data_IF_026763182546
#
_entry.id   IF_026763182546
#
_cell.length_a   1.000
_cell.length_b   1.000
_cell.length_c   1.000
_cell.angle_alpha   90.00
_cell.angle_beta   90.00
_cell.angle_gamma   90.00
#
_symmetry.space_group_name_H-M   'P 1'
#
loop_
_entity.id
_entity.type
_entity.pdbx_description
1 polymer ?
#
# COMPACT_ATOMS: atom_id res chain seq x y z
N UNK A 1 -39.51 10.77 -29.75
CA UNK A 1 -39.74 11.19 -28.05
C UNK A 1 -38.01 11.09 -27.87
N UNK A 2 -37.87 12.34 -27.02
CA UNK A 2 -36.54 12.25 -26.77
C UNK A 2 -36.68 11.97 -25.46
N UNK A 3 -35.76 10.67 -25.00
CA UNK A 3 -35.76 9.95 -23.54
C UNK A 3 -35.20 11.25 -22.61
N UNK A 4 -36.23 11.31 -21.62
CA UNK A 4 -35.73 11.74 -20.40
C UNK A 4 -34.70 10.88 -19.62
N UNK A 5 -33.29 11.18 -19.80
CA UNK A 5 -32.11 10.71 -19.13
C UNK A 5 -32.03 11.25 -17.94
N UNK A 6 -32.42 10.38 -16.97
CA UNK A 6 -32.43 10.90 -15.78
C UNK A 6 -30.63 10.39 -15.32
N UNK A 7 -30.21 10.98 -13.98
CA UNK A 7 -28.37 10.84 -13.96
C UNK A 7 -28.51 10.05 -12.72
N UNK A 8 -27.67 8.68 -12.95
CA UNK A 8 -27.59 7.92 -11.63
C UNK A 8 -25.98 7.52 -11.13
N UNK A 9 -25.40 8.23 -10.61
CA UNK A 9 -24.09 8.53 -10.35
C UNK A 9 -23.92 8.00 -8.85
N UNK A 10 -22.90 7.15 -8.63
CA UNK A 10 -22.93 7.28 -7.12
C UNK A 10 -21.06 7.37 -7.39
N UNK A 11 -20.69 7.99 -6.43
CA UNK A 11 -18.78 8.72 -5.87
C UNK A 11 -18.81 8.27 -4.37
N UNK A 12 -17.52 7.21 -4.09
CA UNK A 12 -16.97 6.93 -2.92
C UNK A 12 -15.77 7.09 -3.04
N UNK A 13 -15.53 7.28 -1.85
CA UNK A 13 -14.10 7.51 -1.16
C UNK A 13 -14.11 6.74 0.26
N UNK A 14 -13.44 5.59 0.41
CA UNK A 14 -13.25 4.68 1.41
C UNK A 14 -12.40 3.29 1.67
N UNK A 15 -12.37 2.45 2.55
CA UNK A 15 -11.10 1.73 2.69
C UNK A 15 -11.71 0.17 2.38
N UNK A 16 -11.50 -0.59 1.84
CA UNK A 16 -11.51 -1.99 1.84
C UNK A 16 -11.78 -2.70 2.88
N UNK A 17 -12.92 -3.96 2.99
CA UNK A 17 -13.31 -3.98 4.53
C UNK A 17 -12.45 -5.39 4.42
N UNK A 18 -12.18 -6.22 3.24
CA UNK A 18 -11.79 -7.52 3.04
C UNK A 18 -10.99 -7.18 1.79
N UNK A 19 -10.28 -8.51 1.20
CA UNK A 19 -9.75 -8.71 0.04
C UNK A 19 -10.51 -8.94 -1.42
N UNK A 20 -9.76 -7.76 -2.24
CA UNK A 20 -11.37 -8.69 -3.53
C UNK A 20 -11.73 -9.60 -3.91
N UNK A 21 -12.74 -10.20 -4.38
CA UNK A 21 -12.93 -11.14 -4.62
C UNK A 21 -13.23 -11.36 -5.81
N UNK A 22 -12.01 -11.98 -7.01
CA UNK A 22 -12.34 -11.63 -8.46
C UNK A 22 -13.53 -13.35 -8.91
N UNK A 23 -13.78 -13.22 -9.88
CA UNK A 23 -14.73 -14.13 -10.35
C UNK A 23 -14.75 -13.69 -12.18
N UNK A 24 -14.84 -14.94 -12.78
CA UNK A 24 -14.75 -15.19 -14.13
C UNK A 24 -16.03 -15.24 -14.66
N UNK A 25 -16.58 -14.53 -15.65
CA UNK A 25 -17.86 -14.92 -15.93
C UNK A 25 -17.80 -16.08 -16.97
N UNK A 26 -19.03 -16.67 -17.11
CA UNK A 26 -18.95 -18.27 -18.70
C UNK A 26 -18.51 -17.30 -20.04
N UNK A 27 -18.68 -15.95 -20.20
CA UNK A 27 -18.40 -15.52 -21.34
C UNK A 27 -16.72 -14.72 -21.04
N UNK A 28 -16.28 -15.62 -20.50
CA UNK A 28 -14.80 -14.76 -19.91
C UNK A 28 -14.04 -13.91 -19.44
N UNK A 29 -15.44 -12.87 -19.30
CA UNK A 29 -15.04 -11.67 -18.31
C UNK A 29 -15.00 -11.26 -17.07
N UNK A 30 -13.86 -10.92 -16.75
CA UNK A 30 -13.63 -10.90 -14.83
C UNK A 30 -14.57 -10.02 -14.43
N UNK A 31 -15.02 -10.01 -13.47
CA UNK A 31 -15.67 -9.53 -12.04
C UNK A 31 -14.94 -9.60 -11.12
N UNK A 32 -14.64 -8.24 -10.26
CA UNK A 32 -14.53 -8.21 -8.83
C UNK A 32 -15.34 -7.68 -7.79
N UNK A 33 -15.84 -8.83 -6.68
CA UNK A 33 -16.76 -7.59 -5.70
C UNK A 33 -15.61 -7.51 -4.77
N UNK A 34 -15.76 -5.96 -4.59
CA UNK A 34 -15.66 -5.89 -3.18
C UNK A 34 -16.09 -4.77 -1.94
N UNK A 35 -16.10 -4.75 -0.42
CA UNK A 35 -16.69 -3.83 0.01
C UNK A 35 -15.76 -3.43 0.80
N UNK A 36 -16.54 -1.64 0.82
CA UNK A 36 -15.94 -0.61 0.72
C UNK A 36 -16.83 0.20 2.08
N UNK A 37 -15.57 0.33 3.28
CA UNK A 37 -15.99 1.21 4.39
C UNK A 37 -16.26 2.60 4.40
N UNK A 38 -17.30 3.60 4.70
CA UNK A 38 -17.46 4.63 4.63
C UNK A 38 -17.60 4.85 6.39
N UNK A 39 -17.20 6.59 6.80
CA UNK A 39 -17.33 6.32 8.36
C UNK A 39 -17.53 7.96 8.47
N UNK A 40 -18.34 8.32 9.18
CA UNK A 40 -19.22 9.80 9.32
C UNK A 40 -19.38 9.80 11.24
N UNK A 41 -17.92 10.83 11.40
CA UNK A 41 -17.86 11.17 12.66
C UNK A 41 -18.99 12.07 13.11
N UNK A 42 -19.37 11.97 14.04
CA UNK A 42 -20.71 13.46 14.98
C UNK A 42 -20.70 13.40 16.00
N UNK A 43 -21.01 15.01 16.75
CA UNK A 43 -21.14 14.82 17.84
C UNK A 43 -22.56 14.97 18.12
N UNK A 44 -23.67 14.04 19.25
CA UNK A 44 -24.23 13.98 19.41
C UNK A 44 -25.08 15.43 20.04
N UNK A 45 -26.52 16.19 19.69
CA UNK A 45 -26.82 17.59 20.60
C UNK A 45 -27.66 17.59 21.83
N UNK A 46 -27.87 16.07 21.88
CA UNK A 46 -28.62 15.81 23.47
C UNK A 46 -27.82 15.01 24.44
N UNK A 47 -26.53 14.36 24.31
CA UNK A 47 -25.71 13.87 25.26
C UNK A 47 -24.61 14.59 24.72
N UNK A 48 -23.73 15.32 24.08
CA UNK A 48 -22.49 16.10 24.12
C UNK A 48 -21.78 14.68 23.06
N UNK A 49 -22.10 13.67 22.89
CA UNK A 49 -20.55 12.22 22.97
C UNK A 49 -20.59 12.70 21.41
N UNK A 50 -19.13 12.33 21.09
CA UNK A 50 -19.07 11.70 20.00
C UNK A 50 -19.52 10.44 19.52
N UNK A 51 -19.72 10.35 18.33
CA UNK A 51 -20.74 9.43 17.46
C UNK A 51 -20.14 8.97 16.01
N UNK A 52 -19.91 7.60 16.10
CA UNK A 52 -19.66 7.18 14.65
C UNK A 52 -20.49 6.06 13.85
N UNK A 53 -20.67 6.59 12.73
CA UNK A 53 -21.36 5.56 11.83
C UNK A 53 -20.48 4.68 11.02
N UNK A 54 -20.37 3.58 10.41
CA UNK A 54 -20.06 2.81 9.60
C UNK A 54 -20.64 2.54 8.46
N UNK A 55 -20.94 3.31 7.18
CA UNK A 55 -21.48 2.22 6.12
C UNK A 55 -20.37 1.36 4.98
N UNK A 56 -21.15 0.10 4.70
CA UNK A 56 -20.67 -0.89 4.17
C UNK A 56 -20.96 -0.88 2.45
N UNK A 57 -20.57 -0.27 1.44
CA UNK A 57 -20.96 -0.04 0.34
C UNK A 57 -20.35 -1.90 -0.38
N UNK A 58 -21.34 -2.76 -1.38
CA UNK A 58 -21.36 -3.25 -2.21
C UNK A 58 -21.33 -2.81 -3.42
N UNK A 59 -19.62 -2.92 -4.09
CA UNK A 59 -19.02 -2.62 -5.35
C UNK A 59 -18.89 -3.88 -6.20
N UNK A 60 -19.45 -3.57 -7.49
CA UNK A 60 -19.17 -5.05 -8.85
C UNK A 60 -18.70 -4.14 -9.76
N UNK A 61 -17.11 -4.93 -10.08
CA UNK A 61 -15.86 -3.88 -10.88
C UNK A 61 -15.96 -4.63 -11.84
N UNK A 62 -16.36 -5.06 -13.28
CA UNK A 62 -16.20 -5.14 -14.43
C UNK A 62 -15.17 -5.08 -15.00
N UNK A 63 -14.67 -5.87 -16.21
CA UNK A 63 -13.45 -6.03 -17.37
C UNK A 63 -11.88 -5.10 -16.38
N UNK A 64 -11.01 -4.31 -16.70
CA UNK A 64 -10.13 -4.86 -17.32
C UNK A 64 -9.87 -3.96 -15.47
N UNK A 65 -10.78 -3.28 -15.00
CA UNK A 65 -10.18 -2.46 -13.90
C UNK A 65 -10.87 -3.41 -12.93
N UNK A 66 -11.62 -4.86 -13.11
CA UNK A 66 -11.72 -5.82 -12.11
C UNK A 66 -10.51 -6.73 -11.83
N UNK A 67 -9.37 -6.81 -13.16
CA UNK A 67 -7.96 -7.26 -12.89
C UNK A 67 -7.04 -6.07 -11.91
N UNK A 68 -7.07 -5.15 -12.71
CA UNK A 68 -6.31 -4.14 -11.15
C UNK A 68 -6.53 -4.14 -10.17
N UNK A 69 -8.19 -4.38 -9.88
CA UNK A 69 -8.61 -3.94 -8.85
C UNK A 69 -8.41 -5.51 -7.67
N UNK A 70 -8.01 -6.64 -8.49
CA UNK A 70 -7.64 -7.68 -7.73
C UNK A 70 -5.80 -7.96 -7.58
N UNK A 71 -5.12 -7.10 -8.73
CA UNK A 71 -3.72 -7.58 -8.64
C UNK A 71 -2.92 -6.55 -7.46
N UNK A 72 -3.94 -5.17 -7.45
CA UNK A 72 -3.42 -4.18 -6.81
C UNK A 72 -4.36 -4.02 -5.14
N UNK A 73 -5.62 -4.53 -5.11
CA UNK A 73 -6.56 -4.02 -3.95
C UNK A 73 -5.94 -4.99 -2.96
N UNK A 74 -5.98 -4.73 -1.61
CA UNK A 74 -6.18 -5.70 -0.28
C UNK A 74 -6.77 -5.08 0.55
N UNK A 75 -7.15 -5.90 1.31
CA UNK A 75 -7.98 -4.92 2.58
C UNK A 75 -7.18 -4.13 3.15
N UNK A 76 -7.94 -2.56 3.91
CA UNK A 76 -7.47 -1.45 4.22
C UNK A 76 -7.00 -0.88 3.09
N UNK A 77 -6.31 -0.94 1.52
CA UNK A 77 -6.13 -0.64 0.47
C UNK A 77 -7.76 0.46 0.41
N UNK A 78 -7.37 2.18 0.49
CA UNK A 78 -8.20 3.27 0.16
C UNK A 78 -8.36 3.46 -1.29
N UNK A 79 -9.57 3.72 -1.55
CA UNK A 79 -10.14 3.70 -3.23
C UNK A 79 -10.99 4.96 -3.21
N UNK A 80 -10.96 5.76 -3.92
CA UNK A 80 -11.33 5.96 -5.19
C UNK A 80 -12.96 5.16 -6.03
N UNK A 81 -14.25 5.50 -5.66
CA UNK A 81 -15.00 4.55 -7.03
C UNK A 81 -16.07 5.57 -7.50
N UNK A 82 -16.35 5.42 -8.69
CA UNK A 82 -17.10 6.08 -9.58
C UNK A 82 -18.23 4.73 -10.62
N UNK A 83 -19.41 5.21 -9.70
CA UNK A 83 -20.43 4.22 -10.61
C UNK A 83 -21.86 4.93 -10.58
N UNK A 84 -22.71 3.87 -10.55
CA UNK A 84 -23.79 3.85 -10.38
C UNK A 84 -24.48 2.72 -9.69
N UNK A 85 -25.49 3.16 -9.16
CA UNK A 85 -26.26 2.12 -8.25
C UNK A 85 -27.33 1.04 -9.19
N UNK A 86 -27.58 -0.53 -8.91
CA UNK A 86 -28.32 -0.85 -9.49
C UNK A 86 -28.89 -1.69 -8.01
N UNK A 87 -29.81 -2.49 -8.33
CA UNK A 87 -31.31 -2.85 -7.39
C UNK A 87 -31.21 -4.03 -8.17
N UNK A 88 -31.11 -5.45 -7.84
CA UNK A 88 -31.57 -7.09 -8.42
C UNK A 88 -31.76 -7.54 -7.63
N UNK A 89 -33.08 -8.38 -8.08
CA UNK A 89 -34.04 -9.07 -7.60
C UNK A 89 -33.54 -10.25 -7.50
N UNK A 90 -33.63 -11.11 -6.87
CA UNK A 90 -33.04 -12.71 -6.10
C UNK A 90 -34.28 -13.65 -5.74
N UNK A 91 -34.52 -14.42 -5.79
CA UNK A 91 -35.19 -15.80 -4.86
C UNK A 91 -34.22 -16.67 -4.04
N UNK A 92 -34.88 -16.50 -3.02
CA UNK A 92 -34.09 -17.70 -1.99
C UNK A 92 -35.22 -18.96 -2.21
N UNK A 93 -33.93 -19.77 -1.36
CA UNK A 93 -35.04 -20.98 -1.86
C UNK A 93 -36.03 -21.44 -1.34
N UNK A 94 -36.76 -20.58 -0.21
CA UNK A 94 -38.41 -20.68 -0.12
C UNK A 94 -38.91 -19.83 -0.95
N UNK A 95 -38.37 -19.53 -2.33
CA UNK A 95 -39.02 -18.73 -2.99
C UNK A 95 -39.77 -16.93 -2.96
N UNK A 96 -39.09 -16.77 -1.64
CA UNK A 96 -39.43 -15.63 -1.38
C UNK A 96 -38.25 -14.29 -1.97
N UNK A 97 -39.02 -13.21 -2.48
CA UNK A 97 -38.09 -12.01 -3.19
C UNK A 97 -37.38 -11.18 -2.45
N UNK A 98 -35.85 -11.15 -2.73
CA UNK A 98 -35.26 -10.25 -2.13
C UNK A 98 -34.29 -9.38 -2.68
N UNK A 99 -34.15 -8.46 -2.77
CA UNK A 99 -33.35 -7.39 -3.33
C UNK A 99 -31.95 -7.08 -2.70
N UNK A 100 -30.95 -6.61 -3.47
CA UNK A 100 -29.69 -6.15 -3.54
C UNK A 100 -29.22 -4.83 -4.12
N UNK A 101 -29.22 -4.20 -3.55
CA UNK A 101 -28.40 -2.89 -4.34
C UNK A 101 -27.04 -3.04 -4.36
N UNK A 102 -26.10 -2.77 -5.23
CA UNK A 102 -24.82 -2.70 -5.43
C UNK A 102 -24.66 -1.84 -6.38
N UNK A 103 -23.16 -0.70 -6.50
CA UNK A 103 -22.80 -0.31 -7.14
C UNK A 103 -22.01 -0.41 -8.30
N UNK A 104 -22.13 -0.20 -9.28
CA UNK A 104 -21.78 -0.91 -10.56
C UNK A 104 -20.56 0.13 -11.13
N UNK A 105 -19.52 -0.50 -11.33
CA UNK A 105 -18.28 0.22 -12.07
C UNK A 105 -18.40 -0.49 -13.44
N UNK A 106 -18.70 0.05 -14.37
CA UNK A 106 -18.64 -0.27 -16.15
C UNK A 106 -18.13 0.94 -17.16
N UNK A 107 -19.13 0.60 -18.33
CA UNK A 107 -18.18 1.83 -19.20
C UNK A 107 -19.05 3.02 -18.22
N UNK A 108 -17.94 4.02 -18.36
CA UNK A 108 -18.07 5.55 -17.87
C UNK A 108 -18.42 5.88 -16.15
N UNK A 109 -17.70 4.76 -15.58
CA UNK A 109 -17.34 4.18 -14.32
C UNK A 109 -15.98 4.28 -13.86
N UNK A 110 -15.38 4.93 -13.03
CA UNK A 110 -13.97 4.79 -12.71
C UNK A 110 -13.53 4.38 -11.33
N UNK A 111 -12.37 3.64 -11.07
CA UNK A 111 -11.46 3.49 -9.55
C UNK A 111 -10.21 3.74 -9.99
N UNK A 112 -9.61 4.47 -8.65
CA UNK A 112 -8.70 4.95 -8.52
C UNK A 112 -8.12 4.17 -7.11
N UNK A 113 -6.84 3.95 -6.77
CA UNK A 113 -6.37 3.77 -5.77
C UNK A 113 -5.65 5.00 -5.01
N UNK A 114 -5.96 5.13 -3.95
CA UNK A 114 -5.52 6.26 -3.33
C UNK A 114 -4.08 6.07 -2.61
N UNK A 115 -3.82 4.89 -1.66
CA UNK A 115 -3.28 4.50 -1.19
C UNK A 115 -1.77 3.83 -1.94
N UNK A 116 -1.11 4.78 -2.72
CA UNK A 116 0.30 4.31 -2.72
C UNK A 116 1.21 4.16 -1.15
N UNK A 117 1.15 3.14 -0.50
CA UNK A 117 2.04 2.48 0.40
C UNK A 117 2.98 2.54 -0.49
N UNK A 118 4.28 3.45 -0.80
CA UNK A 118 5.58 2.99 -1.24
C UNK A 118 5.85 2.01 -0.59
N UNK A 119 5.76 0.74 -1.45
CA UNK A 119 6.41 -0.41 -1.28
C UNK A 119 7.97 -0.56 -1.09
N UNK A 120 8.65 0.35 0.13
CA UNK A 120 9.78 0.42 0.31
C UNK A 120 10.61 -0.61 -0.23
N UNK A 121 11.64 0.20 -1.00
CA UNK A 121 12.68 -0.36 -1.49
C UNK A 121 13.70 -0.42 -0.08
N UNK A 122 13.48 -0.83 1.17
CA UNK A 122 14.06 -1.10 2.36
C UNK A 122 14.08 -2.66 2.26
N UNK A 123 14.20 -3.57 1.34
CA UNK A 123 14.67 -4.94 1.17
C UNK A 123 16.44 -4.98 0.86
N UNK A 124 16.17 -3.79 0.59
CA UNK A 124 17.95 -3.34 -0.13
C UNK A 124 18.84 -2.69 1.03
N UNK A 125 18.10 -1.89 1.68
CA UNK A 125 19.03 -1.58 3.04
C UNK A 125 19.68 -2.62 4.18
N UNK A 126 18.52 -3.57 4.26
CA UNK A 126 18.87 -5.05 5.21
C UNK A 126 19.90 -5.76 4.33
N UNK A 127 20.32 -5.54 3.46
CA UNK A 127 21.49 -6.28 2.41
C UNK A 127 22.50 -5.77 2.24
N UNK A 128 22.31 -4.53 2.38
CA UNK A 128 23.86 -3.70 2.33
C UNK A 128 24.53 -3.68 3.87
N UNK A 129 23.57 -3.49 4.88
CA UNK A 129 24.15 -4.26 6.39
C UNK A 129 25.19 -5.69 6.61
N UNK A 130 24.53 -6.50 5.92
CA UNK A 130 25.07 -7.28 5.22
C UNK A 130 26.27 -8.07 4.76
N UNK A 131 26.10 -7.39 3.55
CA UNK A 131 27.49 -7.24 2.91
C UNK A 131 28.62 -5.97 3.53
N UNK A 132 28.01 -5.28 4.20
CA UNK A 132 29.47 -4.51 4.81
C UNK A 132 30.05 -4.99 6.15
N UNK A 133 29.02 -6.37 7.03
CA UNK A 133 30.04 -6.83 7.68
C UNK A 133 30.91 -7.80 7.26
N UNK A 134 30.28 -8.33 5.93
CA UNK A 134 31.12 -9.72 5.60
C UNK A 134 32.62 -8.68 4.83
N UNK A 135 32.23 -7.69 4.11
CA UNK A 135 33.90 -6.95 4.13
C UNK A 135 34.61 -6.71 5.34
N UNK A 136 34.26 -5.96 6.46
CA UNK A 136 35.00 -5.81 7.48
C UNK A 136 35.40 -7.55 8.00
N UNK A 137 34.72 -8.50 8.03
CA UNK A 137 35.17 -9.77 8.55
C UNK A 137 36.53 -9.92 7.66
N UNK A 138 35.98 -9.75 6.03
CA UNK A 138 37.62 -10.52 5.44
C UNK A 138 38.73 -9.39 5.30
N UNK A 139 38.55 -7.56 5.52
CA UNK A 139 39.34 -7.33 6.15
C UNK A 139 40.49 -7.57 7.15
N UNK A 140 39.56 -7.88 8.15
CA UNK A 140 40.36 -8.11 9.25
C UNK A 140 40.89 -9.51 9.44
N UNK A 141 40.72 -10.37 8.92
CA UNK A 141 41.13 -11.77 8.55
C UNK A 141 42.47 -11.84 7.17
N UNK A 142 42.66 -10.57 6.82
CA UNK A 142 43.25 -10.53 5.96
C UNK A 142 44.74 -9.70 6.75
N UNK A 143 44.33 -8.94 7.75
CA UNK A 143 45.24 -8.29 8.78
C UNK A 143 45.98 -9.02 9.66
N UNK A 144 45.24 -10.36 10.05
CA UNK A 144 45.90 -10.91 11.48
C UNK A 144 46.75 -12.23 10.30
N UNK A 145 46.29 -12.25 9.32
CA UNK A 145 47.56 -13.80 8.35
C UNK A 145 48.53 -12.62 7.71
N UNK A 146 48.85 -11.34 8.18
CA UNK A 146 50.25 -10.60 7.42
C UNK A 146 50.78 -10.33 8.91
N UNK A 147 50.22 -10.74 10.30
CA UNK A 147 50.65 -9.83 10.91
C UNK A 147 51.50 -11.45 11.81
N UNK A 148 50.87 -12.20 11.39
CA UNK A 148 51.71 -13.37 11.78
C UNK A 148 52.94 -13.98 10.98
N UNK A 149 53.08 -12.85 10.11
CA UNK A 149 54.30 -13.45 9.33
C UNK A 149 55.51 -12.41 9.65
N UNK A 150 55.27 -11.18 10.24
CA UNK A 150 55.80 -10.55 10.99
C UNK A 150 57.26 -10.08 11.71
N UNK A 151 56.61 -11.30 12.82
CA UNK A 151 57.59 -11.69 14.07
C UNK A 151 58.51 -12.54 14.30
N UNK A 152 59.13 -12.83 13.35
CA UNK A 152 60.68 -13.39 13.20
C UNK A 152 61.76 -12.18 12.55
N UNK A 153 62.43 -11.00 12.81
CA UNK A 153 63.14 -10.94 13.14
C UNK A 153 63.42 -9.31 13.02
N UNK A 154 64.84 -9.60 13.79
CA UNK A 154 65.12 -8.13 14.58
C UNK A 154 65.52 -6.94 14.56
N UNK A 155 65.07 -6.07 15.56
CA UNK A 155 66.67 -4.68 15.80
C UNK A 155 66.37 -4.10 14.24
N UNK A 156 65.40 -2.83 14.43
CA UNK A 156 66.26 -1.57 13.97
C UNK A 156 65.56 -0.58 14.11
N UNK A 157 65.75 0.54 14.79
CA UNK A 157 65.10 2.20 15.57
C UNK A 157 64.97 2.85 14.02
N UNK A 158 64.06 3.82 13.45
CA UNK A 158 63.85 4.80 13.31
C UNK A 158 62.31 5.68 13.50
N UNK A 159 62.82 6.88 14.60
CA UNK A 159 61.59 7.26 14.76
C UNK A 159 60.89 8.53 13.55
N UNK A 160 60.06 9.31 13.58
CA UNK A 160 59.10 10.52 13.62
C UNK A 160 57.93 10.73 12.42
N UNK A 161 57.25 10.77 12.89
CA UNK A 161 56.58 12.39 13.64
C UNK A 161 55.03 12.53 13.47
N UNK A 162 54.70 12.73 14.52
CA UNK A 162 53.25 13.47 14.84
C UNK A 162 52.76 14.91 14.08
N UNK A 163 52.11 15.03 13.38
CA UNK A 163 51.40 16.53 13.24
C UNK A 163 50.51 16.13 11.94
N UNK A 164 49.16 17.17 11.43
CA UNK A 164 48.41 17.67 12.68
C UNK A 164 47.40 17.93 11.78
N UNK A 165 45.97 18.01 11.95
CA UNK A 165 44.91 18.95 11.47
C UNK A 165 44.21 18.00 9.83
N UNK A 166 42.93 18.20 9.96
CA UNK A 166 42.17 18.30 9.10
C UNK A 166 40.70 18.35 9.72
N UNK A 167 40.74 19.94 10.22
CA UNK A 167 39.42 20.73 9.62
C UNK A 167 38.09 20.11 11.06
N UNK A 168 37.72 21.08 11.70
CA UNK A 168 36.24 21.02 12.22
C UNK A 168 35.92 22.14 10.79
N UNK A 169 34.66 21.31 10.95
CA UNK A 169 33.13 21.29 10.10
C UNK A 169 31.97 21.74 10.93
N UNK A 170 32.33 22.92 12.01
CA UNK A 170 31.09 23.85 12.70
C UNK A 170 31.19 25.32 11.78
N UNK A 171 31.19 25.57 10.40
CA UNK A 171 31.07 26.81 10.71
C UNK A 171 29.95 27.42 9.18
N UNK A 172 28.99 27.87 9.80
CA UNK A 172 27.65 28.63 8.97
C UNK A 172 26.57 27.94 8.16
N UNK A 173 25.37 27.75 8.08
CA UNK A 173 24.35 27.77 8.31
C UNK A 173 23.53 29.22 7.98
N UNK A 174 23.82 29.55 7.07
CA UNK A 174 23.00 31.33 7.22
C UNK A 174 21.49 31.08 6.92
N UNK A 175 21.12 31.93 7.85
CA UNK A 175 19.49 32.15 8.26
C UNK A 175 18.56 32.79 6.93
#
# INVERSE_FOLDING_TARGET
MASKRGVNKVIIIGFLGKNPEIRYMPNGNPVVNIIVATSSHWKDKNTGENKEKTEWHRIVIFGKLAEISNEYLKKGSQVYIEGYLQTRKWQNQNGQDNYITEIIVSIGGTMQILNSLRQNDNNNLLNKDKNLKEIQNDWNKKTNTSNDMIEKNDNNKLSISKNENLLDFEDDIPF
#
